data_IF_355254615902
#
_entry.id   IF_355254615902
#
_cell.length_a   1.000
_cell.length_b   1.000
_cell.length_c   1.000
_cell.angle_alpha   90.00
_cell.angle_beta   90.00
_cell.angle_gamma   90.00
#
_symmetry.space_group_name_H-M   'P 1'
#
loop_
_entity.id
_entity.type
_entity.pdbx_description
1 polymer ?
#
# COMPACT_ATOMS: atom_id res chain seq x y z
N UNK A 1 2.67 -1.00 11.69
CA UNK A 1 3.71 -1.28 12.31
C UNK A 1 4.75 -0.84 12.52
N UNK A 2 5.46 -0.80 13.38
CA UNK A 2 7.02 0.27 13.34
C UNK A 2 7.59 -0.02 12.35
N UNK A 3 7.86 -1.19 12.03
CA UNK A 3 8.56 -1.79 10.90
C UNK A 3 8.43 -1.72 9.62
N UNK A 4 8.84 -0.64 9.03
CA UNK A 4 7.94 0.25 7.46
C UNK A 4 8.87 1.57 7.35
N UNK A 5 8.78 1.73 6.39
CA UNK A 5 9.45 3.24 5.69
C UNK A 5 8.77 4.42 6.59
N UNK A 6 8.91 5.43 6.95
CA UNK A 6 8.67 6.62 7.70
C UNK A 6 7.42 7.21 7.14
N UNK A 7 7.45 7.67 6.10
CA UNK A 7 6.50 7.39 5.33
C UNK A 7 4.82 7.07 5.23
N UNK A 8 4.81 5.85 5.72
CA UNK A 8 3.27 5.02 6.03
C UNK A 8 3.20 5.87 6.90
N UNK A 9 3.79 6.47 8.23
CA UNK A 9 3.66 6.64 9.89
C UNK A 9 3.51 8.53 9.21
N UNK A 10 4.43 9.11 8.69
CA UNK A 10 3.94 10.35 8.56
C UNK A 10 2.72 10.72 7.66
N UNK A 11 2.04 9.81 6.74
CA UNK A 11 1.03 10.41 6.08
C UNK A 11 -0.24 10.17 6.55
N UNK A 12 -0.20 9.32 8.26
CA UNK A 12 -1.10 9.53 8.73
C UNK A 12 -1.51 10.88 9.86
N UNK A 13 0.06 11.26 10.80
CA UNK A 13 0.32 12.07 11.13
C UNK A 13 -0.03 13.53 10.42
N UNK A 14 0.06 13.60 9.18
CA UNK A 14 -0.33 14.90 7.84
C UNK A 14 -1.89 14.70 7.79
N UNK A 15 -2.62 13.42 8.14
CA UNK A 15 -4.17 13.51 8.16
C UNK A 15 -4.43 14.28 9.68
N UNK A 16 -3.80 14.43 10.44
CA UNK A 16 -3.99 14.53 11.74
C UNK A 16 -4.55 13.37 12.51
N UNK A 17 -4.20 12.31 12.00
CA UNK A 17 -4.68 10.99 13.09
C UNK A 17 -3.33 10.77 14.11
N UNK A 18 -3.94 10.18 14.91
CA UNK A 18 -3.08 9.49 15.95
C UNK A 18 -2.36 7.85 15.71
N UNK A 19 -1.18 7.24 16.15
CA UNK A 19 -0.62 6.40 15.19
C UNK A 19 -0.29 5.61 16.51
N UNK A 20 -1.18 3.76 16.60
CA UNK A 20 -1.12 3.26 17.53
C UNK A 20 -0.37 2.00 16.64
N UNK A 21 0.97 1.73 16.99
CA UNK A 21 1.89 0.74 16.79
C UNK A 21 1.16 -0.75 16.79
N UNK A 22 0.98 -1.80 16.70
CA UNK A 22 0.93 -3.29 16.63
C UNK A 22 2.32 -3.86 15.66
N UNK A 23 3.24 -4.34 16.58
CA UNK A 23 4.16 -4.99 16.23
C UNK A 23 4.23 -6.29 14.95
N UNK A 24 5.08 -7.05 14.18
CA UNK A 24 5.40 -7.70 13.38
C UNK A 24 5.06 -9.10 13.75
N UNK A 25 4.86 -9.70 12.50
CA UNK A 25 4.99 -11.20 13.21
C UNK A 25 6.40 -11.56 12.72
N UNK A 26 7.81 -12.22 13.53
CA UNK A 26 8.82 -12.29 13.05
C UNK A 26 9.65 -13.29 12.06
N UNK A 27 7.98 -14.11 11.32
CA UNK A 27 8.65 -14.88 10.37
C UNK A 27 8.58 -13.99 8.69
N UNK A 28 7.16 -12.87 9.22
CA UNK A 28 6.43 -12.63 7.78
C UNK A 28 7.12 -10.96 7.95
N UNK A 29 7.48 -10.61 9.04
CA UNK A 29 7.94 -9.16 9.25
C UNK A 29 6.90 -8.14 8.44
N UNK A 30 5.41 -8.96 8.58
CA UNK A 30 4.63 -7.92 8.44
C UNK A 30 3.36 -8.06 9.86
N UNK A 31 2.44 -7.13 9.46
CA UNK A 31 1.80 -6.86 10.74
C UNK A 31 1.36 -7.74 11.59
N UNK A 32 1.95 -8.01 12.96
CA UNK A 32 0.90 -9.57 13.56
C UNK A 32 -0.41 -9.55 14.07
N UNK A 33 -1.35 -10.36 13.27
CA UNK A 33 -2.36 -9.89 13.47
C UNK A 33 -3.50 -10.57 14.71
N UNK A 34 -2.46 -11.27 15.40
CA UNK A 34 -2.82 -11.64 16.56
C UNK A 34 -2.82 -10.60 18.02
N UNK A 35 -2.59 -9.65 17.90
CA UNK A 35 -1.99 -8.42 18.55
C UNK A 35 -3.43 -6.92 18.03
N UNK A 36 -3.56 -7.10 16.73
CA UNK A 36 -4.66 -6.05 16.22
C UNK A 36 -5.39 -5.47 17.16
N UNK A 37 -6.30 -6.80 17.48
CA UNK A 37 -7.57 -6.41 17.77
C UNK A 37 -7.53 -6.01 18.97
N UNK A 38 -6.54 -6.35 20.22
CA UNK A 38 -5.81 -5.65 21.34
C UNK A 38 -5.73 -4.26 21.25
N UNK A 39 -5.34 -3.70 20.51
CA UNK A 39 -4.91 -2.48 19.97
C UNK A 39 -6.49 -1.49 19.59
N UNK A 40 -7.22 -2.28 19.25
CA UNK A 40 -8.10 -1.40 18.89
C UNK A 40 -9.28 -0.12 20.08
N UNK A 41 -9.27 0.58 19.89
CA UNK A 41 -9.87 1.68 20.94
C UNK A 41 -11.25 2.29 20.12
N UNK A 42 -11.96 2.99 20.92
CA UNK A 42 -13.04 3.62 20.36
C UNK A 42 -13.12 4.94 19.70
N UNK A 43 -12.14 5.45 19.66
CA UNK A 43 -10.94 6.16 18.53
C UNK A 43 -10.26 5.48 17.60
N UNK A 44 -10.21 4.21 17.02
CA UNK A 44 -9.66 3.48 15.96
C UNK A 44 -10.69 3.52 14.84
N UNK A 45 -9.99 4.30 13.50
CA UNK A 45 -11.12 4.46 12.64
C UNK A 45 -10.53 3.71 11.93
N UNK A 46 -8.98 2.86 11.35
CA UNK A 46 -8.68 2.04 9.91
C UNK A 46 -7.46 1.31 10.72
N UNK A 47 -7.27 0.47 9.55
CA UNK A 47 -6.41 -0.80 10.31
C UNK A 47 -4.96 -0.18 9.02
N UNK A 48 -4.02 -0.44 9.52
CA UNK A 48 -3.30 -0.10 7.94
C UNK A 48 -1.92 -1.04 7.98
N UNK A 49 -2.23 -2.24 7.80
CA UNK A 49 -1.03 -3.06 6.75
C UNK A 49 -0.05 -2.31 6.00
N UNK A 50 0.99 -3.07 5.87
CA UNK A 50 2.27 -2.63 4.95
C UNK A 50 2.63 -4.14 4.59
N UNK A 51 2.63 -4.12 3.19
CA UNK A 51 3.04 -5.65 2.36
C UNK A 51 4.44 -5.04 2.14
N UNK A 52 5.07 -5.92 3.00
CA UNK A 52 6.55 -5.69 3.20
C UNK A 52 7.19 -6.32 2.07
N UNK A 53 8.72 -5.49 1.48
CA UNK A 53 9.24 -6.46 0.64
C UNK A 53 8.31 -6.85 0.10
N UNK A 54 7.22 -7.00 -0.86
CA UNK A 54 6.08 -7.43 -1.69
C UNK A 54 5.38 -8.94 -1.01
N UNK A 55 5.79 -8.66 0.38
CA UNK A 55 4.59 -10.56 0.89
C UNK A 55 3.68 -9.43 0.85
N UNK A 56 2.47 -9.81 0.74
CA UNK A 56 1.35 -9.51 1.48
C UNK A 56 0.84 -9.52 3.00
N UNK A 57 0.28 -9.14 3.58
CA UNK A 57 0.40 -8.89 4.91
C UNK A 57 -1.14 -9.78 4.91
N UNK A 58 -1.55 -10.68 6.37
CA UNK A 58 -2.59 -11.45 6.23
C UNK A 58 -4.05 -11.35 6.12
N UNK A 59 -4.45 -10.86 5.27
CA UNK A 59 -5.44 -9.85 4.98
C UNK A 59 -6.71 -10.41 5.14
N UNK A 60 -6.57 -12.00 5.65
CA UNK A 60 -7.99 -12.48 5.36
C UNK A 60 -8.53 -12.25 6.93
N UNK A 61 -7.71 -12.28 8.36
CA UNK A 61 -7.91 -11.96 9.75
C UNK A 61 -7.98 -10.44 9.67
N UNK A 62 -7.25 -9.98 9.02
CA UNK A 62 -7.13 -7.92 9.07
C UNK A 62 -8.49 -8.00 8.56
N UNK A 63 -9.36 -8.22 7.21
CA UNK A 63 -10.39 -7.65 7.05
C UNK A 63 -11.98 -8.51 7.76
N UNK A 64 -11.77 -9.62 8.55
CA UNK A 64 -12.51 -9.90 9.56
C UNK A 64 -12.59 -9.21 10.78
N UNK A 65 -11.48 -8.48 11.35
CA UNK A 65 -11.17 -7.63 12.33
C UNK A 65 -12.01 -6.08 12.00
N UNK A 66 -11.70 -5.93 11.00
CA UNK A 66 -11.98 -4.45 10.31
C UNK A 66 -13.35 -4.53 9.95
N UNK A 67 -14.02 -5.58 9.36
CA UNK A 67 -15.11 -5.71 9.48
C UNK A 67 -16.40 -6.14 10.88
N UNK A 68 -15.31 -6.38 12.16
CA UNK A 68 -16.53 -6.60 13.24
C UNK A 68 -16.28 -4.98 13.96
N UNK A 69 -14.89 -4.39 13.54
CA UNK A 69 -15.42 -3.34 14.37
C UNK A 69 -15.51 -1.77 13.56
N UNK A 70 -15.80 -2.31 12.33
CA UNK A 70 -16.62 -0.74 11.51
C UNK A 70 -14.94 -0.28 10.77
N UNK A 71 -14.01 -0.52 10.75
CA UNK A 71 -12.75 -0.17 10.51
C UNK A 71 -12.76 -0.01 9.02
N UNK A 72 -11.95 0.86 8.47
CA UNK A 72 -11.32 0.82 7.32
C UNK A 72 -10.09 0.10 6.99
N UNK A 73 -9.50 -0.03 6.12
CA UNK A 73 -8.44 -1.11 5.55
C UNK A 73 -7.88 0.16 4.95
N UNK A 74 -6.37 0.37 5.00
CA UNK A 74 -5.42 1.25 4.50
C UNK A 74 -4.25 0.68 3.82
N UNK A 75 -4.08 -0.13 2.81
CA UNK A 75 -3.11 -1.34 2.12
C UNK A 75 -1.46 -0.26 1.92
N UNK A 76 -0.70 -0.31 3.15
CA UNK A 76 0.73 0.24 2.20
C UNK A 76 1.26 -0.96 1.48
N UNK A 77 1.29 -0.98 -0.06
CA UNK A 77 1.78 -1.49 -1.20
C UNK A 77 2.71 -0.98 -1.78
N UNK A 78 3.59 0.05 -1.20
CA UNK A 78 4.65 0.86 -1.71
C UNK A 78 5.50 -0.55 -2.31
N UNK A 79 6.02 -1.46 -1.38
CA UNK A 79 6.83 -2.10 -2.44
C UNK A 79 6.37 -3.45 -2.55
N UNK A 80 4.75 -3.77 -2.86
CA UNK A 80 3.91 -4.90 -3.26
C UNK A 80 3.53 -4.61 -4.46
N UNK A 81 4.00 -4.37 -5.87
CA UNK A 81 3.60 -4.07 -7.01
C UNK A 81 3.56 -5.89 -7.62
N UNK A 82 2.42 -5.72 -8.22
CA UNK A 82 2.05 -7.35 -8.33
C UNK A 82 1.43 -8.63 -7.42
N UNK A 83 2.04 -7.75 -6.23
CA UNK A 83 1.81 -9.34 -5.22
C UNK A 83 0.23 -9.84 -4.86
N UNK A 84 -0.06 -11.20 -4.34
CA UNK A 84 -0.73 -11.73 -4.45
C UNK A 84 -1.15 -12.10 -3.04
N UNK A 85 -2.10 -11.89 -2.76
CA UNK A 85 -2.54 -12.99 -1.13
C UNK A 85 -4.35 -13.69 -1.63
N UNK A 86 -3.71 -15.05 -1.65
CA UNK A 86 -5.05 -15.88 -1.67
C UNK A 86 -5.66 -16.01 -3.38
N UNK A 87 -4.63 -15.40 -4.18
CA UNK A 87 -4.87 -15.29 -5.33
C UNK A 87 -5.48 -13.75 -5.89
N UNK A 88 -5.75 -13.02 -4.84
CA UNK A 88 -6.26 -11.51 -5.07
C UNK A 88 -4.94 -10.30 -4.86
N UNK A 89 -5.04 -9.51 -5.91
CA UNK A 89 -3.97 -8.49 -5.78
C UNK A 89 -3.75 -7.43 -4.43
N UNK A 90 -2.96 -7.40 -4.16
CA UNK A 90 -2.69 -6.36 -2.65
C UNK A 90 -3.04 -4.76 -3.14
N UNK A 91 -3.75 -4.09 -2.51
CA UNK A 91 -4.04 -2.87 -3.04
C UNK A 91 -5.73 -3.37 -3.34
N UNK A 92 -6.55 -4.10 -3.33
CA UNK A 92 -8.02 -4.69 -3.50
C UNK A 92 -8.54 -4.80 -2.76
N UNK A 93 -7.84 -4.98 -1.30
CA UNK A 93 -8.77 -5.09 -0.35
C UNK A 93 -9.58 -4.00 0.63
N UNK A 94 -9.26 -3.00 0.49
CA UNK A 94 -9.63 -1.75 1.06
C UNK A 94 -9.08 -0.33 0.23
N UNK A 95 -8.31 0.97 0.95
CA UNK A 95 -7.52 1.45 0.23
C UNK A 95 -6.11 1.37 0.18
N UNK A 96 -6.24 1.23 -1.12
CA UNK A 96 -4.32 0.95 -1.74
C UNK A 96 -3.56 1.92 -2.13
N UNK A 97 -1.87 1.98 -1.54
CA UNK A 97 -1.43 3.03 -1.81
C UNK A 97 0.02 2.25 -2.65
N UNK A 98 0.18 3.10 -3.51
CA UNK A 98 1.38 2.18 -3.92
C UNK A 98 2.47 4.03 -4.38
N UNK A 99 3.78 3.16 -4.29
CA UNK A 99 4.85 4.35 -4.78
C UNK A 99 5.77 3.75 -5.73
N UNK A 100 5.74 4.84 -6.83
CA UNK A 100 6.49 4.93 -7.98
C UNK A 100 8.22 5.60 -7.65
N UNK A 101 8.40 5.79 -6.83
CA UNK A 101 10.04 6.27 -6.56
C UNK A 101 10.74 5.48 -7.52
N UNK A 102 11.78 5.73 -7.34
CA UNK A 102 12.89 5.19 -8.73
C UNK A 102 13.44 4.09 -8.11
N UNK A 103 13.64 3.90 -6.79
CA UNK A 103 13.44 2.27 -6.51
C UNK A 103 12.73 1.10 -6.52
N UNK A 104 11.36 1.11 -6.94
CA UNK A 104 10.32 0.38 -6.80
C UNK A 104 10.50 -0.65 -7.62
N UNK A 105 9.70 -1.17 -7.38
CA UNK A 105 9.71 -2.31 -8.64
C UNK A 105 8.90 -2.40 -10.15
N UNK A 106 8.25 -0.88 -9.95
CA UNK A 106 7.80 -0.18 -11.04
C UNK A 106 7.53 1.80 -10.55
N UNK A 107 8.25 1.97 -11.65
CA UNK A 107 8.77 3.48 -10.97
C UNK A 107 8.56 4.54 -12.25
N UNK A 108 8.23 6.05 -11.72
CA UNK A 108 8.08 6.86 -12.57
C UNK A 108 9.09 7.96 -12.25
N UNK A 109 9.94 7.52 -11.44
CA UNK A 109 11.03 8.71 -11.01
C UNK A 109 10.88 9.07 -9.58
N UNK A 110 9.99 9.85 -9.45
CA UNK A 110 8.58 10.02 -8.60
C UNK A 110 7.41 9.57 -9.00
N UNK A 111 6.44 9.62 -7.55
CA UNK A 111 4.81 9.25 -8.33
C UNK A 111 4.14 8.40 -7.29
N UNK A 112 2.81 8.09 -7.11
CA UNK A 112 2.53 7.06 -6.58
C UNK A 112 0.70 6.70 -7.37
N UNK A 113 -0.08 5.73 -6.32
CA UNK A 113 -1.45 5.40 -7.13
C UNK A 113 -2.15 4.78 -5.79
N UNK A 114 -3.14 5.65 -6.14
CA UNK A 114 -3.87 5.19 -5.01
C UNK A 114 -5.32 4.23 -5.49
N UNK A 115 -5.40 3.09 -5.11
CA UNK A 115 -6.45 2.20 -5.89
C UNK A 115 -7.63 1.82 -4.34
N UNK A 116 -9.19 1.64 -4.72
CA UNK A 116 -9.73 1.36 -4.21
C UNK A 116 -11.21 0.31 -5.33
N UNK A 117 -12.00 0.11 -4.46
CA UNK A 117 -13.36 -0.74 -4.90
C UNK A 117 -14.56 0.44 -4.83
N UNK A 118 -14.33 1.35 -3.83
CA UNK A 118 -15.51 2.07 -3.32
C UNK A 118 -15.65 3.69 -4.27
N UNK A 119 -16.55 3.43 -5.11
CA UNK A 119 -16.82 4.73 -5.93
C UNK A 119 -16.87 5.73 -5.06
N UNK A 120 -17.47 6.28 -3.78
CA UNK A 120 -17.33 7.20 -3.21
C UNK A 120 -15.84 7.61 -2.87
N UNK A 121 -14.76 6.80 -2.42
CA UNK A 121 -13.70 7.11 -2.35
C UNK A 121 -12.81 7.55 -3.33
N UNK A 122 -13.10 6.88 -4.41
CA UNK A 122 -12.49 7.26 -5.61
C UNK A 122 -12.96 8.85 -6.27
N UNK A 123 -13.92 9.14 -6.40
CA UNK A 123 -14.31 10.61 -6.27
C UNK A 123 -13.88 11.44 -5.31
N UNK A 124 -13.85 11.12 -4.05
CA UNK A 124 -13.03 12.07 -3.12
C UNK A 124 -11.66 12.33 -3.55
N UNK A 125 -10.94 10.80 -3.64
CA UNK A 125 -9.87 11.00 -4.14
C UNK A 125 -8.94 12.24 -5.60
N UNK A 126 -10.25 12.06 -6.72
CA UNK A 126 -10.05 12.75 -7.67
C UNK A 126 -10.30 14.03 -7.22
N UNK A 127 -11.03 14.58 -6.34
CA UNK A 127 -10.85 16.13 -5.98
C UNK A 127 -9.99 16.14 -5.15
N UNK A 128 -9.52 15.29 -3.74
CA UNK A 128 -8.44 15.86 -3.24
C UNK A 128 -7.00 16.12 -4.31
N UNK A 129 -6.57 15.21 -5.02
CA UNK A 129 -5.04 15.40 -5.79
C UNK A 129 -5.39 16.19 -7.14
N UNK A 130 -7.02 17.22 -6.73
CA UNK A 130 -6.80 18.17 -7.94
C UNK A 130 -7.34 19.15 -7.49
N UNK A 131 -7.17 19.92 -5.87
CA UNK A 131 -6.69 20.69 -5.71
C UNK A 131 -8.67 20.88 -5.16
N UNK A 132 -9.43 20.17 -4.89
CA UNK A 132 -10.81 20.10 -4.56
C UNK A 132 -11.64 20.43 -5.58
N UNK A 133 -11.32 20.57 -7.17
CA UNK A 133 -11.87 20.88 -8.27
C UNK A 133 -12.50 19.65 -8.65
N UNK A 134 -13.83 20.28 -8.81
CA UNK A 134 -14.82 19.16 -9.51
C UNK A 134 -14.52 19.25 -11.33
N UNK A 135 -15.04 20.50 -11.75
CA UNK A 135 -14.73 21.30 -12.81
C UNK A 135 -13.73 22.56 -12.16
N UNK A 136 -13.30 23.48 -13.53
CA UNK A 136 -12.36 25.08 -13.78
C UNK A 136 -13.06 25.76 -12.67
N UNK A 137 -12.43 25.89 -11.88
CA UNK A 137 -12.70 27.19 -10.55
C UNK A 137 -13.90 26.50 -10.01
N UNK A 138 -14.61 25.29 -9.80
CA UNK A 138 -15.67 24.89 -8.80
C UNK A 138 -14.94 24.07 -8.14
N UNK A 139 -14.44 24.79 -6.50
CA UNK A 139 -14.06 24.18 -5.51
C UNK A 139 -15.06 23.48 -4.55
N UNK A 140 -15.15 22.39 -3.81
CA UNK A 140 -16.10 20.91 -3.31
C UNK A 140 -15.43 21.40 -2.09
N UNK A 141 -14.06 21.05 -2.30
CA UNK A 141 -13.30 20.70 -0.86
C UNK A 141 -11.72 21.56 -0.76
N UNK A 142 -10.92 21.23 0.61
CA UNK A 142 -9.77 21.64 0.55
C UNK A 142 -8.60 20.24 -0.26
N UNK A 143 -7.98 20.85 -1.23
CA UNK A 143 -7.87 19.54 -2.38
C UNK A 143 -5.91 20.33 -2.24
N UNK A 144 -5.26 19.14 -3.22
CA UNK A 144 -3.95 19.37 -3.24
C UNK A 144 -3.94 19.26 -4.61
N UNK A 145 -2.17 20.22 -5.28
CA UNK A 145 -1.55 19.69 -6.48
C UNK A 145 -0.97 17.96 -6.49
N UNK A 146 -1.39 17.29 -6.75
CA UNK A 146 -1.01 15.93 -6.15
C UNK A 146 -0.99 15.09 -7.65
N UNK A 147 -1.35 15.74 -9.08
CA UNK A 147 -1.35 15.20 -9.68
C UNK A 147 -0.14 14.84 -10.74
N UNK A 148 0.10 13.42 -11.29
CA UNK A 148 1.03 12.93 -11.87
C UNK A 148 1.40 13.63 -13.26
N UNK A 149 2.58 13.69 -13.89
CA UNK A 149 2.70 14.62 -14.84
C UNK A 149 2.26 13.69 -15.85
N UNK A 150 1.90 13.94 -17.26
CA UNK A 150 2.12 13.43 -18.04
C UNK A 150 3.45 12.41 -18.67
N UNK A 151 4.38 13.11 -18.47
CA UNK A 151 5.76 12.37 -18.70
C UNK A 151 5.83 11.41 -17.85
N UNK A 152 5.35 11.53 -16.62
CA UNK A 152 5.25 10.67 -15.41
C UNK A 152 4.56 9.04 -16.05
N UNK A 153 3.20 9.69 -16.50
CA UNK A 153 2.34 8.79 -16.69
C UNK A 153 2.63 7.73 -17.58
N UNK A 154 3.36 8.18 -18.90
CA UNK A 154 3.94 7.59 -19.99
C UNK A 154 4.84 6.68 -19.65
N UNK A 155 5.47 7.13 -18.59
CA UNK A 155 6.59 6.39 -18.28
C UNK A 155 5.82 4.95 -17.45
N UNK A 156 5.02 5.34 -16.65
CA UNK A 156 4.32 4.45 -15.92
C UNK A 156 3.55 3.27 -16.65
N UNK A 157 3.01 3.63 -17.75
CA UNK A 157 2.14 2.77 -18.52
C UNK A 157 3.14 1.65 -19.04
N UNK A 158 4.20 2.16 -19.55
CA UNK A 158 5.63 1.60 -20.16
C UNK A 158 5.84 0.11 -19.20
N UNK A 159 6.10 0.56 -18.33
CA UNK A 159 6.20 0.29 -16.92
C UNK A 159 5.73 -1.01 -15.96
N UNK A 160 4.55 -0.31 -16.72
CA UNK A 160 3.47 -1.46 -16.05
C UNK A 160 2.69 -2.86 -17.09
N UNK A 161 2.98 -2.40 -18.43
CA UNK A 161 3.66 -3.31 -19.48
C UNK A 161 4.56 -4.48 -19.29
N UNK A 162 5.04 -3.73 -19.25
CA UNK A 162 6.43 -4.90 -18.70
C UNK A 162 6.86 -5.54 -16.96
N UNK A 163 6.16 -5.60 -16.26
CA UNK A 163 6.22 -5.36 -14.87
C UNK A 163 5.57 -6.54 -14.51
N UNK A 164 4.55 -7.57 -15.59
CA UNK A 164 4.62 -9.13 -14.93
C UNK A 164 5.73 -9.98 -15.22
N UNK A 165 6.46 -9.49 -16.46
CA UNK A 165 8.07 -10.08 -16.71
C UNK A 165 9.00 -9.94 -15.90
N UNK A 166 9.25 -8.66 -15.09
CA UNK A 166 9.86 -8.46 -14.05
C UNK A 166 9.59 -8.69 -12.66
N UNK A 167 8.46 -9.36 -12.41
CA UNK A 167 8.03 -9.96 -11.27
C UNK A 167 8.46 -11.72 -11.28
N UNK A 168 8.81 -12.01 -12.15
CA UNK A 168 8.46 -13.64 -12.82
C UNK A 168 10.22 -13.33 -12.58
N UNK A 169 11.27 -12.41 -13.13
CA UNK A 169 12.59 -12.78 -13.06
C UNK A 169 13.10 -12.57 -11.90
N UNK A 170 12.49 -11.62 -10.72
CA UNK A 170 12.97 -11.63 -9.62
C UNK A 170 12.60 -12.34 -8.83
N UNK A 171 11.15 -13.37 -8.87
CA UNK A 171 11.18 -14.62 -8.38
C UNK A 171 12.11 -15.53 -8.76
N UNK A 172 12.43 -15.49 -9.93
CA UNK A 172 13.62 -16.83 -10.29
C UNK A 172 14.49 -16.26 -9.42
N UNK A 173 15.08 -14.82 -10.16
CA UNK A 173 16.63 -14.64 -8.92
C UNK A 173 16.73 -15.34 -7.60
N UNK A 174 15.74 -14.95 -6.78
CA UNK A 174 15.32 -15.12 -5.41
C UNK A 174 15.38 -16.45 -4.82
N UNK A 175 14.60 -17.36 -5.98
CA UNK A 175 14.78 -18.59 -5.74
C UNK A 175 16.39 -19.49 -6.00
N UNK A 176 17.01 -18.84 -6.75
CA UNK A 176 18.28 -19.58 -7.46
C UNK A 176 19.29 -18.85 -5.93
N UNK A 177 18.66 -17.61 -5.44
CA UNK A 177 19.71 -17.08 -4.74
C UNK A 177 19.61 -18.31 -3.37
N UNK A 178 18.11 -17.97 -2.79
CA UNK A 178 18.50 -19.20 -1.78
C UNK A 178 18.45 -20.73 -1.92
N UNK A 179 18.57 -21.38 -3.40
CA UNK A 179 19.36 -22.36 -3.55
C UNK A 179 20.83 -22.31 -3.29
N UNK A 180 21.35 -21.42 -3.83
CA UNK A 180 22.89 -20.81 -3.48
C UNK A 180 23.19 -21.23 -2.46
N UNK A 181 22.32 -20.32 -1.39
CA UNK A 181 22.92 -20.37 0.12
C UNK A 181 21.88 -21.20 1.09
N UNK A 182 20.98 -22.14 1.00
CA UNK A 182 20.66 -23.56 1.49
C UNK A 182 22.13 -24.11 1.85
N UNK A 183 22.98 -24.10 1.81
CA UNK A 183 23.99 -25.34 2.00
C UNK A 183 25.11 -24.35 2.89
N UNK A 184 24.49 -22.89 2.94
CA UNK A 184 25.89 -22.36 4.25
C UNK A 184 24.75 -22.46 5.74
N UNK A 185 25.78 -22.86 6.73
CA UNK A 185 25.40 -23.20 8.15
C UNK A 185 25.09 -21.67 8.57
N UNK A 186 24.19 -21.14 9.36
CA UNK A 186 23.61 -19.95 9.69
C UNK A 186 24.31 -20.76 11.26
#
# INVERSE_FOLDING_TARGET
>A
SPFTFVATVNAMLNAGATVRFVDIDPVTYCLDVSQVEAAITPATVAIAPVHLYGLAADMAPLMAIALRHSLAIIEDAAQAHGALYKGARVGSFGVGSFSFYATKNMTTGEGGMVTTNDDAVADRLRLLRNQGMRARYEYEMVGRNARMTDLQAAVGTAELEILPERIERRRANAAGLTEQLDDLET
#
